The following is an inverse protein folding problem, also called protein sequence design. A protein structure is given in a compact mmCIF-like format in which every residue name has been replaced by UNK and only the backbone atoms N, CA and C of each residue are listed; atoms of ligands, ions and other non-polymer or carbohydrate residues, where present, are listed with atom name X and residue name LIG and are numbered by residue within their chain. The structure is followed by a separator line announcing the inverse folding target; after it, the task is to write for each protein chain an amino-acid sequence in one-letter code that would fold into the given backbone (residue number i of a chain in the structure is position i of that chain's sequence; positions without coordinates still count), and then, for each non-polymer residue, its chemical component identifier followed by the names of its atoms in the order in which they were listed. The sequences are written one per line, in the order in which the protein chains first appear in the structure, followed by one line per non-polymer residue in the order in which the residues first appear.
data_IF_217846445274
#
_entry.id   IF_217846445274
#
_cell.length_a   1.000
_cell.length_b   1.000
_cell.length_c   1.000
_cell.angle_alpha   90.00
_cell.angle_beta   90.00
_cell.angle_gamma   90.00
#
_symmetry.space_group_name_H-M   'P 1'
#
loop_
_entity.id
_entity.type
_entity.pdbx_description
1 polymer ?
#
# COMPACT_ATOMS: atom_id res chain seq x y z
N UNK A 1 2.10 35.73 -0.93
CA UNK A 1 2.98 34.99 -0.02
C UNK A 1 2.46 33.46 -1.56
N UNK A 2 3.70 32.54 -1.70
CA UNK A 2 3.43 30.89 -1.89
C UNK A 2 2.70 30.26 -0.25
N UNK A 3 1.96 29.53 -0.98
CA UNK A 3 1.27 28.78 0.50
C UNK A 3 2.80 28.04 1.07
N UNK A 4 2.77 27.89 2.34
CA UNK A 4 3.99 27.40 3.03
C UNK A 4 4.01 25.39 2.74
N UNK A 5 5.01 25.20 2.54
CA UNK A 5 5.50 24.06 1.94
C UNK A 5 5.34 22.79 2.83
N UNK A 6 4.23 21.79 2.83
CA UNK A 6 4.40 21.00 3.75
C UNK A 6 5.52 19.80 4.52
N UNK A 7 6.18 19.74 5.15
CA UNK A 7 7.43 18.65 5.73
C UNK A 7 6.70 17.13 5.82
N UNK A 8 7.21 16.38 4.90
CA UNK A 8 6.56 14.65 4.87
C UNK A 8 7.81 13.71 5.52
N UNK A 9 7.78 13.56 6.76
CA UNK A 9 8.57 12.97 7.30
C UNK A 9 8.34 11.22 6.91
N UNK A 10 9.57 10.48 6.19
CA UNK A 10 9.32 9.44 5.97
C UNK A 10 10.72 8.80 6.21
N UNK A 11 10.79 7.55 6.40
CA UNK A 11 11.76 6.94 6.97
C UNK A 11 12.73 6.52 5.74
N UNK A 12 14.11 6.83 5.96
CA UNK A 12 15.06 6.48 5.41
C UNK A 12 16.21 5.89 5.96
N UNK A 13 17.57 4.92 5.45
CA UNK A 13 18.70 4.21 5.82
C UNK A 13 19.20 5.60 6.86
N UNK A 14 20.05 5.46 8.13
CA UNK A 14 20.80 6.21 8.90
C UNK A 14 22.22 6.09 8.12
N UNK A 15 22.35 5.80 7.42
CA UNK A 15 23.53 5.09 6.66
C UNK A 15 23.42 5.09 5.24
N UNK A 16 24.10 5.57 4.21
CA UNK A 16 23.94 4.98 2.94
C UNK A 16 22.86 6.12 2.10
N UNK A 17 22.52 5.50 0.76
CA UNK A 17 21.87 6.54 -0.26
C UNK A 17 20.18 6.67 0.53
N UNK A 18 19.86 7.12 0.23
CA UNK A 18 18.47 8.02 0.74
C UNK A 18 17.37 6.78 -0.20
N UNK A 19 16.87 5.81 0.64
CA UNK A 19 15.85 5.23 -0.42
C UNK A 19 14.69 4.99 0.55
N UNK A 20 13.55 5.33 -0.25
CA UNK A 20 12.16 5.60 0.34
C UNK A 20 11.11 4.28 -0.42
N UNK A 21 10.97 3.43 0.55
CA UNK A 21 10.10 2.06 -0.39
C UNK A 21 9.01 1.68 0.82
N UNK A 22 9.28 2.41 1.87
CA UNK A 22 8.10 1.48 3.07
C UNK A 22 6.97 2.13 2.47
N UNK A 23 6.01 1.10 3.18
CA UNK A 23 4.40 1.24 2.00
C UNK A 23 4.18 1.85 2.89
N UNK A 24 3.87 2.27 4.14
CA UNK A 24 3.20 3.97 4.65
C UNK A 24 3.06 4.68 4.10
N UNK A 25 4.46 5.45 4.19
CA UNK A 25 5.31 6.52 3.61
C UNK A 25 4.98 6.32 2.32
N UNK A 26 4.73 5.90 1.37
CA UNK A 26 4.62 5.86 -0.35
C UNK A 26 2.73 6.07 0.47
N UNK A 27 1.83 5.64 0.69
CA UNK A 27 0.52 6.16 0.73
C UNK A 27 0.16 7.54 1.12
N UNK A 28 1.19 7.82 2.04
CA UNK A 28 1.36 9.61 2.30
C UNK A 28 1.45 10.64 1.34
N UNK A 29 2.64 9.60 0.40
CA UNK A 29 3.09 10.62 -0.47
C UNK A 29 2.15 10.67 -1.59
N UNK A 30 1.52 9.33 -2.00
CA UNK A 30 0.81 9.88 -2.93
C UNK A 30 -0.36 10.42 -2.33
N UNK A 31 -0.71 10.15 -1.29
CA UNK A 31 -2.22 11.35 -0.74
C UNK A 31 -1.31 12.58 -0.83
N UNK A 32 -0.37 13.27 -0.78
CA UNK A 32 0.01 14.44 -1.01
C UNK A 32 0.06 15.15 -2.54
N UNK A 33 0.50 13.81 -3.22
CA UNK A 33 0.46 14.39 -4.94
C UNK A 33 -0.58 13.96 -5.22
N UNK A 34 -1.49 13.56 -4.60
CA UNK A 34 -3.07 13.36 -5.46
C UNK A 34 -3.56 14.82 -5.30
N UNK A 35 -3.22 15.74 -3.93
CA UNK A 35 -4.01 16.40 -3.52
C UNK A 35 -2.88 18.14 -4.37
N UNK A 36 -2.07 17.49 -4.86
CA UNK A 36 -1.28 18.65 -5.31
C UNK A 36 -0.48 19.35 -4.62
N UNK A 37 -0.41 19.00 -3.30
CA UNK A 37 0.46 19.78 -2.69
C UNK A 37 2.05 20.14 -2.25
N UNK A 38 2.46 21.17 -2.43
CA UNK A 38 3.81 21.03 -2.38
C UNK A 38 4.29 20.39 -1.13
N UNK A 39 5.36 19.60 -1.34
CA UNK A 39 5.97 19.13 0.38
C UNK A 39 7.71 18.82 -0.18
N UNK A 40 8.26 18.77 1.21
CA UNK A 40 9.86 18.34 1.27
C UNK A 40 9.67 17.14 2.26
N UNK A 41 10.39 15.94 1.57
CA UNK A 41 10.53 15.18 2.86
C UNK A 41 11.93 15.33 3.29
N UNK A 42 11.38 15.17 4.64
CA UNK A 42 12.27 14.77 5.82
C UNK A 42 12.31 13.69 5.83
N UNK A 43 14.18 13.31 5.82
CA UNK A 43 14.88 11.82 6.13
C UNK A 43 14.28 11.55 7.28
N UNK A 44 13.82 10.63 7.99
CA UNK A 44 13.93 9.88 9.82
C UNK A 44 14.93 8.98 9.73
N UNK A 45 16.12 9.01 10.24
CA UNK A 45 16.49 7.55 10.28
C UNK A 45 16.33 6.76 11.33
N UNK A 46 16.09 5.43 11.50
CA UNK A 46 15.87 4.74 12.61
C UNK A 46 16.13 5.18 14.07
N UNK A 47 17.85 5.82 13.69
CA UNK A 47 18.17 6.30 15.25
C UNK A 47 17.27 7.05 15.70
N UNK A 48 16.85 8.31 15.40
CA UNK A 48 15.79 9.44 15.29
C UNK A 48 14.85 8.74 15.96
N UNK A 49 13.92 8.05 15.33
CA UNK A 49 12.77 7.40 15.74
C UNK A 49 12.75 6.69 16.96
N UNK A 50 14.05 6.59 17.41
CA UNK A 50 14.73 5.61 18.96
C UNK A 50 14.96 7.06 19.74
N UNK A 51 15.42 8.07 19.26
CA UNK A 51 15.91 8.96 20.45
C UNK A 51 14.50 9.38 21.35
N UNK A 52 15.38 9.92 22.50
CA UNK A 52 14.70 10.18 23.32
C UNK A 52 15.11 11.61 24.37
N UNK A 53 14.03 12.69 24.95
CA UNK A 53 14.89 13.59 25.58
C UNK A 53 14.43 14.63 24.83
N UNK A 54 14.60 15.62 25.17
CA UNK A 54 14.22 17.69 24.45
C UNK A 54 14.39 17.39 22.99
N UNK A 55 13.80 18.08 22.18
CA UNK A 55 13.80 18.02 20.88
C UNK A 55 13.63 16.76 19.70
N UNK A 56 13.25 15.34 20.43
CA UNK A 56 13.01 14.39 20.01
C UNK A 56 11.58 14.36 19.22
N UNK A 57 11.32 13.89 18.21
CA UNK A 57 10.00 13.47 17.46
C UNK A 57 9.37 12.46 18.49
N UNK A 58 10.03 11.81 19.82
CA UNK A 58 9.37 11.17 20.82
C UNK A 58 8.51 12.09 21.17
N UNK A 59 9.51 13.12 22.11
CA UNK A 59 8.60 14.57 22.68
C UNK A 59 7.51 15.27 21.81
N UNK A 60 7.93 15.89 20.96
CA UNK A 60 6.80 16.37 20.10
C UNK A 60 5.68 15.34 19.84
N UNK A 61 5.40 13.96 19.82
CA UNK A 61 4.60 13.15 19.63
C UNK A 61 3.93 12.07 20.67
N UNK A 62 4.15 12.62 22.13
CA UNK A 62 4.53 11.95 23.31
C UNK A 62 2.81 11.82 23.64
N UNK A 63 1.88 12.69 22.79
CA UNK A 63 0.25 12.50 22.49
C UNK A 63 -0.35 11.04 22.00
N UNK A 64 0.39 10.97 21.08
CA UNK A 64 0.06 9.99 19.27
C UNK A 64 0.98 9.26 19.57
N UNK A 65 2.23 8.78 20.62
CA UNK A 65 3.28 7.65 19.88
C UNK A 65 2.33 6.14 19.54
N UNK A 66 3.38 5.34 19.01
CA UNK A 66 2.74 4.32 18.97
C UNK A 66 2.96 3.15 19.94
N UNK A 67 3.43 1.75 19.47
CA UNK A 67 3.40 0.78 20.33
C UNK A 67 4.82 0.74 20.86
N UNK A 68 4.78 1.06 21.90
CA UNK A 68 6.59 0.88 23.06
C UNK A 68 6.97 2.59 22.70
N UNK A 69 5.65 3.07 23.28
CA UNK A 69 6.36 4.82 22.97
C UNK A 69 6.59 5.62 22.23
N UNK A 70 6.34 4.86 20.32
CA UNK A 70 7.53 5.00 19.34
C UNK A 70 7.12 6.17 18.60
N UNK A 71 7.59 6.94 18.15
CA UNK A 71 6.91 8.15 16.72
C UNK A 71 6.82 6.85 15.63
N UNK A 72 5.68 6.82 15.06
CA UNK A 72 5.44 5.73 13.92
C UNK A 72 5.52 7.06 12.51
N UNK A 73 6.48 6.54 11.41
CA UNK A 73 6.13 7.63 10.35
C UNK A 73 5.08 6.46 9.23
N UNK A 74 4.55 7.20 8.29
CA UNK A 74 4.32 8.81 7.96
C UNK A 74 3.81 9.68 9.26
N UNK A 75 4.59 10.90 8.60
CA UNK A 75 3.69 12.35 9.35
C UNK A 75 3.78 12.99 8.34
N UNK A 76 3.38 13.98 8.65
CA UNK A 76 3.09 15.51 8.17
C UNK A 76 3.31 16.72 8.86
N UNK A 77 4.09 17.64 8.42
CA UNK A 77 3.70 18.58 9.60
C UNK A 77 3.72 20.16 8.61
N UNK A 78 2.42 20.72 8.80
CA UNK A 78 1.22 21.56 8.27
C UNK A 78 1.54 22.57 8.70
N UNK A 79 2.03 23.65 8.29
CA UNK A 79 2.14 25.00 8.59
C UNK A 79 0.71 25.74 8.32
N UNK A 80 0.34 26.50 9.98
CA UNK A 80 -0.55 27.20 9.63
C UNK A 80 -0.46 28.44 9.05
N UNK A 81 -1.81 29.23 8.72
CA UNK A 81 -1.70 30.47 8.00
C UNK A 81 -0.95 31.52 8.84
N UNK A 82 -0.66 31.69 9.88
CA UNK A 82 0.26 32.14 10.51
C UNK A 82 1.52 32.37 10.48
N UNK A 83 2.07 31.18 9.94
CA UNK A 83 3.61 30.91 9.13
C UNK A 83 4.21 30.46 10.66
N UNK A 84 3.32 30.77 11.98
CA UNK A 84 4.43 30.33 13.73
C UNK A 84 3.64 29.22 13.73
N UNK A 85 2.87 28.83 13.68
CA UNK A 85 1.80 27.19 14.09
C UNK A 85 2.25 26.15 12.83
N UNK A 86 2.05 25.21 13.25
CA UNK A 86 2.11 23.83 12.79
C UNK A 86 1.13 22.77 13.11
N UNK A 87 0.86 22.12 12.08
CA UNK A 87 0.09 20.41 12.63
C UNK A 87 0.27 19.41 12.18
N UNK A 88 1.34 18.49 13.33
CA UNK A 88 1.81 17.40 12.98
C UNK A 88 0.52 16.62 13.18
N UNK A 89 0.46 15.71 12.25
CA UNK A 89 -0.56 14.40 11.72
C UNK A 89 0.21 12.99 11.12
N UNK A 90 0.21 12.42 11.85
CA UNK A 90 0.24 10.75 12.00
C UNK A 90 -0.69 9.65 11.90
N UNK A 91 -0.08 8.87 11.44
CA UNK A 91 -1.17 7.51 10.79
C UNK A 91 -1.53 7.79 9.61
N UNK A 92 -1.38 6.95 8.54
CA UNK A 92 -2.07 7.40 6.97
C UNK A 92 -3.14 7.33 6.79
N UNK A 93 -4.07 7.18 7.27
CA UNK A 93 -5.63 7.05 7.30
C UNK A 93 -5.91 8.58 7.65
N UNK A 94 -5.36 9.12 8.94
CA UNK A 94 -5.51 9.92 9.46
C UNK A 94 -5.26 11.16 8.63
N UNK A 95 -3.75 11.26 8.40
CA UNK A 95 -3.55 11.77 7.44
C UNK A 95 -4.15 12.21 6.06
N UNK A 96 -5.34 11.26 5.76
CA UNK A 96 -5.38 10.99 4.37
C UNK A 96 -7.33 11.77 4.47
N UNK A 97 -7.11 11.76 5.92
CA UNK A 97 -8.82 12.85 6.61
C UNK A 97 -8.59 13.75 6.74
N UNK A 98 -7.44 14.37 7.75
CA UNK A 98 -6.74 15.56 7.31
C UNK A 98 -6.64 16.17 6.30
N UNK A 99 -6.16 15.94 5.31
CA UNK A 99 -5.88 16.43 3.67
C UNK A 99 -6.85 16.25 2.85
N UNK A 100 -8.50 15.49 3.40
CA UNK A 100 -9.63 15.65 2.90
C UNK A 100 -10.37 16.65 3.20
N UNK A 101 -10.14 17.20 4.51
CA UNK A 101 -10.96 18.26 5.73
C UNK A 101 -9.98 19.52 4.98
N UNK A 102 -9.19 19.78 5.07
CA UNK A 102 -8.39 20.69 4.85
C UNK A 102 -7.96 21.47 3.77
N UNK A 103 -7.76 20.17 2.95
CA UNK A 103 -7.65 20.56 1.71
C UNK A 103 -8.71 20.50 0.38
N UNK A 104 -10.22 20.97 0.80
CA UNK A 104 -11.35 20.01 0.10
C UNK A 104 -10.95 20.76 -1.83
N UNK A 105 -10.55 21.67 -1.67
CA UNK A 105 -10.63 22.39 -3.22
C UNK A 105 -9.41 21.34 -4.25
N UNK A 106 -8.56 20.35 -3.86
CA UNK A 106 -8.13 19.19 -4.55
C UNK A 106 -9.32 18.18 -3.87
N UNK A 107 -8.93 17.26 -5.22
CA UNK A 107 -9.74 15.91 -5.39
C UNK A 107 -10.02 15.17 -4.38
N UNK A 108 -10.59 14.46 -3.72
CA UNK A 108 -11.26 13.75 -2.50
C UNK A 108 -9.94 12.35 -2.57
N UNK A 109 -9.44 12.11 -1.76
CA UNK A 109 -9.04 11.07 -1.30
C UNK A 109 -9.70 9.76 -0.97
N UNK A 110 -10.93 9.92 -0.72
CA UNK A 110 -11.59 8.74 -0.37
C UNK A 110 -13.04 8.84 -1.74
N UNK A 111 -13.36 9.82 -2.24
CA UNK A 111 -14.42 10.27 -3.27
C UNK A 111 -13.84 10.51 -4.63
N UNK A 112 -12.32 9.85 -5.26
CA UNK A 112 -11.98 10.58 -6.55
C UNK A 112 -12.62 11.35 -7.43
N UNK A 113 -13.40 10.72 -7.93
CA UNK A 113 -14.45 11.12 -8.81
C UNK A 113 -15.53 12.06 -8.92
N UNK A 114 -15.71 12.62 -7.69
CA UNK A 114 -16.37 14.15 -6.73
C UNK A 114 -15.72 14.87 -7.51
N UNK A 115 -16.04 15.98 -7.98
CA UNK A 115 -15.48 17.99 -8.23
C UNK A 115 -15.17 17.98 -7.13
N UNK A 116 -13.79 18.71 -7.42
CA UNK A 116 -13.06 19.55 -6.23
C UNK A 116 -14.36 20.45 -5.87
N UNK A 117 -14.30 20.87 -4.39
CA UNK A 117 -15.57 21.68 -3.57
C UNK A 117 -14.77 22.88 -2.77
N UNK A 118 -15.13 23.81 -2.38
CA UNK A 118 -15.15 24.46 -1.20
C UNK A 118 -15.06 24.56 0.36
N UNK A 119 -15.57 22.94 0.00
CA UNK A 119 -16.07 22.06 1.55
C UNK A 119 -15.62 20.62 1.58
N UNK A 120 -15.23 20.53 2.57
CA UNK A 120 -15.32 19.23 3.06
C UNK A 120 -16.40 18.40 2.49
N UNK A 121 -15.77 16.76 1.80
CA UNK A 121 -16.86 15.78 1.69
C UNK A 121 -17.31 15.45 2.79
N UNK A 122 -18.67 15.51 2.94
CA UNK A 122 -20.22 15.33 3.83
C UNK A 122 -20.25 14.04 4.86
N UNK A 123 -19.24 13.66 5.69
CA UNK A 123 -18.55 12.42 6.46
C UNK A 123 -20.04 11.53 6.79
N UNK A 124 -21.29 12.10 7.03
CA UNK A 124 -22.07 11.30 7.05
C UNK A 124 -22.86 11.06 5.78
N UNK A 125 -22.20 11.43 4.53
CA UNK A 125 -23.26 10.83 3.35
C UNK A 125 -23.10 9.66 3.48
N UNK A 126 -23.71 8.66 2.73
CA UNK A 126 -23.39 7.54 2.77
C UNK A 126 -22.39 6.54 1.51
N UNK A 127 -21.94 7.28 0.63
CA UNK A 127 -20.88 7.49 -0.16
C UNK A 127 -19.93 7.41 0.50
N UNK A 128 -19.66 8.24 1.41
CA UNK A 128 -18.23 8.89 1.84
C UNK A 128 -18.34 7.99 2.82
N UNK A 129 -18.70 7.42 3.74
CA UNK A 129 -19.22 6.42 4.79
C UNK A 129 -18.50 4.81 4.13
N UNK A 130 -18.93 4.72 2.93
CA UNK A 130 -18.85 3.61 2.17
C UNK A 130 -17.28 3.60 2.09
N UNK A 131 -16.96 4.39 1.23
CA UNK A 131 -15.52 4.81 0.84
C UNK A 131 -14.67 4.04 2.09
N UNK A 132 -15.00 5.49 2.95
CA UNK A 132 -14.07 5.11 4.38
C UNK A 132 -14.00 3.86 5.24
N UNK A 133 -14.99 3.07 5.14
CA UNK A 133 -15.35 1.89 5.45
C UNK A 133 -14.57 0.42 4.82
N UNK A 134 -14.34 1.08 3.55
CA UNK A 134 -13.46 0.41 2.59
C UNK A 134 -12.02 0.50 2.48
N UNK A 135 -11.87 1.98 2.65
CA UNK A 135 -10.54 2.10 3.56
C UNK A 135 -10.07 1.80 4.41
N UNK A 136 -10.43 1.97 5.04
CA UNK A 136 -10.25 0.94 6.75
C UNK A 136 -10.15 -0.25 6.75
N UNK A 137 -10.94 -1.08 5.85
CA UNK A 137 -10.58 -2.54 6.20
C UNK A 137 -9.58 -3.00 4.94
N UNK A 138 -9.13 -2.33 3.88
CA UNK A 138 -8.11 -3.02 3.19
C UNK A 138 -7.20 -2.33 3.75
N UNK A 139 -7.39 -1.26 4.54
CA UNK A 139 -5.68 -0.86 5.53
C UNK A 139 -5.56 -1.36 6.13
N UNK A 140 -6.14 -1.89 6.96
CA UNK A 140 -6.56 -2.93 8.54
C UNK A 140 -6.00 -3.91 7.92
N UNK A 141 -6.56 -5.06 6.56
CA UNK A 141 -5.90 -5.45 6.24
C UNK A 141 -4.83 -6.05 5.55
N UNK A 142 -4.91 -5.28 3.91
CA UNK A 142 -3.14 -5.64 3.32
C UNK A 142 -2.47 -4.99 3.47
N UNK A 143 -2.76 -3.45 4.02
CA UNK A 143 -2.08 -2.57 4.26
C UNK A 143 -0.89 -2.45 5.75
N UNK A 144 -1.53 -2.87 6.58
CA UNK A 144 -1.08 -3.38 7.83
C UNK A 144 -0.08 -5.01 7.55
N UNK A 145 1.20 -4.88 8.22
CA UNK A 145 1.50 -5.94 8.18
C UNK A 145 1.08 -6.81 8.99
N UNK A 146 0.54 -6.85 10.24
CA UNK A 146 -0.15 -7.41 11.80
C UNK A 146 -1.10 -8.15 11.47
N UNK A 147 -1.70 -7.50 10.08
CA UNK A 147 -2.89 -8.06 10.27
C UNK A 147 -3.58 -9.62 9.58
N UNK A 148 -2.11 -10.07 8.84
CA UNK A 148 -1.90 -11.45 8.03
C UNK A 148 -2.65 -11.97 7.08
N UNK A 149 -3.30 -10.82 6.44
CA UNK A 149 -4.33 -10.90 5.15
C UNK A 149 -3.36 -11.36 3.87
N UNK A 150 -1.88 -10.65 4.06
CA UNK A 150 -1.31 -10.91 3.28
C UNK A 150 0.23 -10.92 3.76
N UNK A 151 1.20 -11.79 2.99
CA UNK A 151 2.74 -11.87 3.95
C UNK A 151 3.43 -10.96 3.04
N UNK A 152 3.60 -9.97 2.90
CA UNK A 152 3.93 -8.64 2.22
C UNK A 152 4.98 -8.82 2.84
N UNK A 153 5.51 -8.23 3.48
CA UNK A 153 6.70 -7.69 4.65
C UNK A 153 7.37 -8.96 4.73
N UNK A 154 7.11 -10.30 5.00
CA UNK A 154 7.41 -11.42 5.50
C UNK A 154 8.16 -11.97 4.46
N UNK A 155 7.78 -11.84 3.54
CA UNK A 155 7.68 -12.41 2.08
C UNK A 155 9.63 -11.45 1.61
N UNK A 156 9.79 -10.37 2.02
CA UNK A 156 10.21 -9.00 1.39
C UNK A 156 11.55 -8.46 2.90
N UNK A 157 11.16 -9.64 3.49
CA UNK A 157 11.94 -8.78 4.74
C UNK A 157 13.32 -9.07 4.81
N UNK A 158 14.24 -9.82 3.94
CA UNK A 158 15.26 -10.03 4.01
C UNK A 158 16.26 -8.89 2.88
N UNK A 159 15.33 -8.90 1.70
CA UNK A 159 15.66 -7.56 0.81
C UNK A 159 15.19 -6.29 1.25
N UNK A 160 14.29 -6.00 2.51
CA UNK A 160 14.41 -4.87 2.95
C UNK A 160 15.25 -4.70 4.09
N UNK A 161 15.94 -5.84 4.41
CA UNK A 161 17.12 -5.49 5.50
C UNK A 161 18.42 -5.17 4.48
N UNK A 162 18.53 -6.00 3.63
CA UNK A 162 19.78 -5.71 2.10
C UNK A 162 20.10 -4.28 2.53
N UNK A 163 18.26 -3.73 1.84
CA UNK A 163 18.37 -2.08 1.93
C UNK A 163 18.78 -1.29 2.22
N UNK A 164 19.05 -1.72 3.88
CA UNK A 164 19.51 -0.58 5.01
C UNK A 164 21.20 -0.91 4.91
N UNK A 165 21.84 -0.43 5.15
CA UNK A 165 23.45 -0.13 5.15
C UNK A 165 23.32 -0.99 7.16
N UNK A 166 25.00 -1.39 7.42
CA UNK A 166 25.15 -1.98 8.57
C UNK A 166 24.75 -2.00 9.82
N UNK A 167 24.25 -0.57 10.19
CA UNK A 167 23.76 -0.45 11.84
C UNK A 167 22.50 -0.41 11.80
N UNK A 168 21.58 -0.27 11.00
CA UNK A 168 20.06 0.02 10.16
C UNK A 168 19.75 -1.55 9.97
N UNK A 169 20.65 -2.43 9.06
CA UNK A 169 20.49 -3.62 8.99
C UNK A 169 20.31 -4.42 10.58
N UNK A 170 21.34 -4.54 11.26
CA UNK A 170 21.94 -5.03 12.17
C UNK A 170 20.65 -4.96 13.42
N UNK A 171 19.68 -3.61 13.68
CA UNK A 171 18.87 -3.62 13.75
C UNK A 171 17.57 -4.00 13.03
N UNK A 172 17.25 -3.86 12.18
CA UNK A 172 16.19 -4.45 11.45
C UNK A 172 15.79 -6.39 11.81
N UNK A 173 17.30 -6.79 11.68
CA UNK A 173 17.21 -8.58 12.26
C UNK A 173 17.25 -8.74 13.27
N UNK A 174 17.14 -7.93 14.60
CA UNK A 174 17.27 -7.54 16.25
C UNK A 174 15.61 -8.23 16.98
N UNK A 175 15.94 -8.97 17.45
CA UNK A 175 14.88 -9.65 18.32
C UNK A 175 14.26 -8.06 18.91
N UNK A 176 15.46 -6.82 19.15
CA UNK A 176 14.38 -6.08 20.15
C UNK A 176 13.47 -5.23 19.25
N UNK A 177 14.09 -5.11 17.81
CA UNK A 177 12.56 -4.81 16.45
C UNK A 177 11.91 -5.69 16.33
N UNK A 178 12.08 -6.98 16.53
CA UNK A 178 10.74 -7.72 16.04
C UNK A 178 9.56 -8.02 17.82
N UNK A 179 10.52 -7.82 18.45
CA UNK A 179 9.66 -8.34 19.69
C UNK A 179 9.87 -9.50 19.76
N UNK A 180 10.44 -10.51 19.45
CA UNK A 180 10.29 -11.97 19.45
C UNK A 180 11.64 -12.44 19.90
N UNK A 181 12.08 -13.40 20.58
CA UNK A 181 13.55 -14.38 21.25
C UNK A 181 13.86 -15.10 19.35
N UNK A 182 14.80 -14.76 19.30
CA UNK A 182 15.32 -15.15 17.67
C UNK A 182 14.21 -15.25 16.69
N UNK A 183 13.72 -13.58 17.18
CA UNK A 183 12.80 -13.36 15.80
C UNK A 183 12.88 -13.53 14.18
N UNK A 184 14.28 -13.21 13.79
CA UNK A 184 14.85 -13.46 12.52
C UNK A 184 14.73 -14.69 11.73
N UNK A 185 15.30 -15.44 12.89
CA UNK A 185 15.78 -16.69 12.24
C UNK A 185 14.18 -17.70 11.96
N UNK A 186 13.28 -17.52 12.75
CA UNK A 186 12.10 -17.80 12.92
C UNK A 186 11.43 -17.11 11.39
N UNK A 187 11.27 -15.60 11.33
CA UNK A 187 10.92 -15.28 9.72
C UNK A 187 12.11 -16.06 8.93
N UNK A 188 13.49 -16.54 8.80
CA UNK A 188 13.96 -17.22 7.96
C UNK A 188 13.35 -18.34 7.82
N UNK A 189 12.47 -19.22 8.58
CA UNK A 189 12.42 -20.72 8.68
C UNK A 189 10.90 -20.58 7.89
N UNK A 190 10.49 -19.48 7.51
CA UNK A 190 9.20 -19.65 7.07
C UNK A 190 8.95 -20.33 5.68
N UNK A 191 7.72 -20.94 5.45
CA UNK A 191 7.56 -21.43 4.79
C UNK A 191 7.47 -20.43 2.72
N UNK A 192 8.20 -19.99 2.21
CA UNK A 192 8.18 -19.36 1.28
C UNK A 192 6.92 -19.32 -0.21
N UNK A 193 7.24 -20.84 -0.31
CA UNK A 193 5.54 -21.48 -1.59
C UNK A 193 4.74 -20.96 -0.54
N UNK A 194 4.51 -21.46 0.62
CA UNK A 194 2.95 -21.38 1.21
C UNK A 194 2.84 -19.77 1.35
N UNK A 195 3.48 -18.98 1.67
CA UNK A 195 3.72 -17.23 2.18
C UNK A 195 3.45 -16.81 0.64
N UNK A 196 4.14 -17.02 -0.23
CA UNK A 196 4.28 -16.55 -1.86
C UNK A 196 2.22 -17.04 -2.13
N UNK A 197 2.05 -18.54 -2.15
CA UNK A 197 0.80 -18.57 -2.95
C UNK A 197 -0.01 -17.66 -2.00
N UNK A 198 -0.42 -17.51 -0.77
CA UNK A 198 -1.02 -17.09 0.35
C UNK A 198 -1.25 -15.44 -0.23
N UNK A 199 -0.06 -14.67 -0.30
CA UNK A 199 0.17 -13.48 -1.02
C UNK A 199 -0.38 -13.06 -2.42
N UNK A 200 -0.52 -13.87 -3.11
CA UNK A 200 -1.01 -13.91 -4.61
C UNK A 200 -2.51 -14.67 -4.92
N UNK A 201 -2.88 -14.73 -4.07
CA UNK A 201 -4.28 -15.02 -3.97
C UNK A 201 -5.21 -14.18 -2.85
N UNK A 202 -4.67 -13.87 -2.03
CA UNK A 202 -5.16 -12.51 -1.11
C UNK A 202 -5.56 -11.14 -2.29
N UNK A 203 -5.14 -11.16 -3.78
CA UNK A 203 -5.14 -9.82 -4.55
C UNK A 203 -6.24 -10.29 -5.35
N UNK A 204 -6.99 -11.71 -5.20
CA UNK A 204 -7.84 -12.42 -6.27
C UNK A 204 -9.11 -11.49 -5.95
N UNK A 205 -9.77 -11.10 -4.31
CA UNK A 205 -10.93 -9.87 -4.46
C UNK A 205 -10.46 -8.75 -5.59
N UNK A 206 -9.25 -8.00 -5.12
CA UNK A 206 -9.01 -6.76 -5.73
C UNK A 206 -8.88 -7.03 -7.45
N UNK A 207 -8.53 -8.60 -7.67
CA UNK A 207 -8.62 -8.38 -9.20
C UNK A 207 -9.97 -8.62 -9.59
N UNK A 208 -11.11 -8.99 -8.68
CA UNK A 208 -12.31 -8.96 -9.30
C UNK A 208 -13.03 -7.63 -9.33
N UNK A 209 -12.41 -7.06 -8.71
CA UNK A 209 -13.24 -5.63 -8.92
C UNK A 209 -12.38 -4.91 -10.22
N UNK A 210 -10.98 -5.03 -10.23
CA UNK A 210 -10.68 -4.48 -11.64
C UNK A 210 -10.61 -4.80 -13.04
N UNK A 211 -11.12 -6.51 -13.23
CA UNK A 211 -11.35 -7.11 -14.07
C UNK A 211 -12.81 -7.67 -13.58
N UNK A 212 -14.35 -6.88 -13.34
CA UNK A 212 -14.97 -7.59 -13.22
C UNK A 212 -15.39 -8.98 -14.35
N UNK A 213 -15.29 -9.85 -14.20
CA UNK A 213 -15.99 -11.04 -15.28
C UNK A 213 -17.09 -10.96 -15.18
N UNK A 214 -17.53 -10.92 -16.59
CA UNK A 214 -18.80 -10.84 -16.74
C UNK A 214 -19.68 -12.14 -16.91
N UNK A 215 -18.99 -12.75 -15.59
CA UNK A 215 -20.16 -13.90 -15.24
C UNK A 215 -21.44 -13.79 -14.89
N UNK A 216 -22.06 -14.19 -15.78
CA UNK A 216 -23.70 -14.57 -16.48
C UNK A 216 -24.15 -14.52 -14.76
N UNK A 217 -25.01 -14.46 -14.69
CA UNK A 217 -26.10 -14.47 -13.38
C UNK A 217 -26.22 -15.71 -13.07
N UNK A 218 -25.72 -17.27 -12.44
CA UNK A 218 -25.71 -18.61 -12.12
C UNK A 218 -27.34 -18.51 -11.63
N UNK A 219 -28.20 -17.98 -12.47
CA UNK A 219 -29.67 -18.59 -11.68
C UNK A 219 -30.00 -19.69 -12.65
N UNK A 220 -30.31 -20.60 -12.24
CA UNK A 220 -31.00 -21.71 -13.07
C UNK A 220 -32.53 -21.50 -13.12
N UNK A 221 -32.82 -21.41 -14.38
CA UNK A 221 -34.34 -20.70 -14.77
C UNK A 221 -35.12 -22.26 -14.12
N UNK A 222 -35.57 -21.93 -12.65
CA UNK A 222 -36.76 -22.74 -12.05
C UNK A 222 -37.91 -21.83 -13.10
N UNK A 223 -39.12 -23.08 -13.41
CA UNK A 223 -40.23 -22.62 -14.06
C UNK A 223 -41.21 -21.88 -13.16
N UNK A 224 -40.97 -20.42 -12.30
CA UNK A 224 -41.70 -20.11 -11.82
C UNK A 224 -42.43 -19.02 -11.92
N UNK A 225 -43.88 -18.54 -12.22
CA UNK A 225 -44.61 -17.96 -12.95
C UNK A 225 -44.23 -16.58 -12.50
N UNK A 226 -43.21 -16.29 -11.34
CA UNK A 226 -42.92 -14.75 -10.71
C UNK A 226 -41.56 -14.25 -10.71
N UNK A 227 -40.73 -14.79 -11.49
CA UNK A 227 -39.53 -14.67 -12.15
C UNK A 227 -39.36 -13.33 -12.28
N UNK A 228 -38.38 -12.19 -11.53
CA UNK A 228 -38.18 -11.01 -11.59
C UNK A 228 -37.68 -10.35 -13.06
N UNK A 229 -38.17 -9.68 -13.62
CA UNK A 229 -37.70 -9.29 -14.87
C UNK A 229 -36.10 -9.41 -15.02
N UNK A 230 -35.46 -9.73 -15.98
CA UNK A 230 -33.81 -10.21 -16.29
C UNK A 230 -33.26 -8.70 -15.82
N UNK A 231 -33.76 -7.66 -16.13
CA UNK A 231 -33.00 -6.66 -15.90
C UNK A 231 -32.47 -5.98 -14.11
N UNK A 232 -33.54 -6.67 -13.16
CA UNK A 232 -33.36 -6.49 -11.66
C UNK A 232 -31.99 -6.97 -11.02
N UNK A 233 -31.31 -8.21 -12.35
CA UNK A 233 -30.34 -9.07 -11.59
C UNK A 233 -29.32 -8.70 -12.53
N UNK A 234 -29.31 -7.73 -13.20
CA UNK A 234 -28.32 -7.23 -14.29
C UNK A 234 -27.23 -6.50 -13.40
N UNK A 235 -26.33 -6.99 -13.66
CA UNK A 235 -24.58 -6.59 -13.02
C UNK A 235 -24.83 -4.88 -14.22
N UNK A 236 -24.58 -3.81 -13.05
CA UNK A 236 -23.88 -2.60 -14.13
C UNK A 236 -23.13 -3.30 -15.15
N UNK A 237 -23.43 -2.75 -16.71
CA UNK A 237 -22.53 -3.30 -17.43
C UNK A 237 -21.43 -2.19 -17.60
N UNK A 238 -20.11 -3.25 -17.69
CA UNK A 238 -18.63 -3.04 -17.67
C UNK A 238 -18.38 -2.27 -19.17
N UNK A 239 -19.29 -1.90 -19.92
CA UNK A 239 -19.79 -1.54 -21.34
C UNK A 239 -19.41 -0.10 -21.21
N UNK A 240 -19.85 0.79 -20.32
CA UNK A 240 -20.22 2.14 -20.02
C UNK A 240 -19.06 2.92 -19.44
N UNK A 241 -18.30 2.26 -18.26
CA UNK A 241 -17.02 2.41 -18.42
C UNK A 241 -16.21 1.25 -17.16
N UNK A 242 -14.88 1.32 -17.98
CA UNK A 242 -14.37 -0.24 -17.03
C UNK A 242 -13.87 0.39 -15.49
N UNK A 243 -13.61 -0.85 -14.95
CA UNK A 243 -13.30 0.08 -13.42
C UNK A 243 -11.61 -0.18 -13.41
N UNK A 244 -11.27 1.16 -13.78
CA UNK A 244 -9.75 1.59 -14.01
C UNK A 244 -8.80 1.23 -12.56
N UNK A 245 -9.62 1.86 -11.14
CA UNK A 245 -8.81 1.66 -10.23
C UNK A 245 -10.17 1.60 -8.97
N UNK A 246 -9.37 0.94 -7.94
CA UNK A 246 -9.78 0.03 -7.03
C UNK A 246 -11.44 1.37 -6.10
N UNK A 247 -10.58 2.74 -6.15
CA UNK A 247 -11.28 3.89 -5.23
C UNK A 247 -12.70 3.98 -6.09
N UNK A 248 -11.87 3.71 -7.80
CA UNK A 248 -13.02 4.94 -8.76
C UNK A 248 -13.21 4.07 -10.04
N UNK A 249 -13.90 4.39 -10.80
CA UNK A 249 -13.94 3.63 -12.00
C UNK A 249 -12.44 4.63 -13.25
N UNK A 250 -12.08 5.73 -12.85
CA UNK A 250 -11.58 6.69 -13.84
C UNK A 250 -9.76 7.07 -13.11
N UNK A 251 -10.35 7.57 -11.57
CA UNK A 251 -9.14 8.01 -10.61
C UNK A 251 -8.79 7.32 -9.40
N UNK A 252 -7.49 7.32 -9.26
CA UNK A 252 -7.06 6.20 -7.82
C UNK A 252 -7.03 7.37 -6.86
N UNK A 253 -8.00 6.40 -5.93
CA UNK A 253 -8.10 7.33 -4.23
C UNK A 253 -7.12 6.64 -3.28
N UNK A 254 -7.47 6.84 -2.38
CA UNK A 254 -6.83 6.04 -0.43
C UNK A 254 -6.56 4.48 -0.85
N UNK A 255 -7.56 3.82 -1.27
CA UNK A 255 -7.45 2.74 -0.95
C UNK A 255 -6.31 1.93 -2.21
N UNK A 256 -6.33 2.57 -3.76
CA UNK A 256 -5.10 2.44 -4.15
C UNK A 256 -3.84 2.61 -3.78
N UNK A 257 -4.00 3.68 -2.90
CA UNK A 257 -2.68 3.81 -2.57
C UNK A 257 -1.75 3.17 -1.61
N UNK A 258 -2.96 2.69 -0.61
CA UNK A 258 -2.78 1.30 0.23
C UNK A 258 -2.12 0.22 -0.30
N UNK A 259 -3.03 0.09 -1.72
CA UNK A 259 -2.37 -1.40 -2.43
C UNK A 259 -0.96 -1.10 -3.14
N UNK A 260 -0.96 0.07 -3.40
CA UNK A 260 0.16 0.52 -4.36
C UNK A 260 1.51 0.58 -3.31
N UNK A 261 1.51 1.05 -1.88
CA UNK A 261 2.02 1.08 -1.27
C UNK A 261 2.63 -0.26 -1.42
N UNK A 262 2.25 -1.46 -1.06
CA UNK A 262 3.07 -2.94 -0.94
C UNK A 262 3.58 -2.89 -2.56
N UNK A 263 3.06 -2.62 -3.51
CA UNK A 263 3.76 -2.38 -4.58
C UNK A 263 5.06 -1.87 -4.69
N UNK A 264 5.37 -0.70 -4.30
CA UNK A 264 6.29 -0.19 -4.13
C UNK A 264 7.20 -0.45 -3.62
N UNK A 265 7.03 -1.23 -2.58
CA UNK A 265 7.76 -1.67 -0.87
C UNK A 265 8.76 -2.83 -1.81
N UNK A 266 8.07 -3.88 -2.63
CA UNK A 266 8.50 -5.23 -2.72
C UNK A 266 9.49 -4.63 -3.96
N UNK A 267 8.80 -3.78 -5.01
CA UNK A 267 9.76 -2.86 -5.92
C UNK A 267 11.00 -2.92 -5.78
N UNK A 268 11.02 -1.62 -4.63
CA UNK A 268 12.15 -0.83 -3.99
C UNK A 268 13.09 -1.73 -3.54
N UNK A 269 13.05 -3.15 -2.77
CA UNK A 269 13.45 -3.61 -1.65
C UNK A 269 14.18 -5.39 -1.97
N UNK A 270 12.91 -5.97 -3.17
CA UNK A 270 13.05 -7.37 -3.67
C UNK A 270 12.24 -7.73 -5.39
N UNK A 271 12.78 -7.04 -6.48
CA UNK A 271 12.47 -6.70 -7.36
C UNK A 271 12.02 -8.25 -8.30
N UNK A 272 12.58 -9.10 -8.46
CA UNK A 272 12.46 -10.42 -8.65
C UNK A 272 11.22 -10.71 -7.63
N UNK A 273 11.06 -10.86 -6.59
CA UNK A 273 9.77 -11.12 -5.47
C UNK A 273 8.63 -10.06 -5.62
N UNK A 274 8.96 -8.77 -6.62
CA UNK A 274 7.49 -8.33 -6.99
C UNK A 274 7.16 -8.29 -8.62
N UNK A 275 8.23 -9.03 -9.03
CA UNK A 275 7.68 -9.95 -10.69
C UNK A 275 6.73 -11.06 -10.00
N UNK A 276 6.98 -11.64 -8.66
CA UNK A 276 6.80 -12.66 -8.20
C UNK A 276 5.27 -12.63 -7.66
N UNK A 277 4.66 -11.71 -7.14
CA UNK A 277 3.58 -11.43 -6.51
C UNK A 277 2.76 -10.50 -7.51
N UNK A 278 3.41 -9.65 -8.21
CA UNK A 278 2.44 -8.77 -9.01
C UNK A 278 2.10 -9.38 -10.56
N UNK A 279 2.84 -10.32 -10.91
CA UNK A 279 2.00 -10.85 -12.39
C UNK A 279 1.04 -11.11 -12.43
N UNK A 280 0.27 -11.58 -13.40
CA UNK A 280 -0.98 -11.78 -13.95
C UNK A 280 -0.53 -13.43 -13.81
N UNK A 281 0.51 -13.87 -14.53
CA UNK A 281 0.06 -15.64 -14.45
C UNK A 281 1.02 -15.77 -12.76
N UNK A 282 1.18 -16.98 -13.03
CA UNK A 282 2.37 -17.52 -11.69
C UNK A 282 3.77 -17.96 -12.13
N UNK A 283 3.86 -17.51 -13.57
CA UNK A 283 5.33 -18.67 -13.96
C UNK A 283 6.56 -17.64 -13.14
N UNK A 284 5.88 -16.27 -12.77
CA UNK A 284 7.02 -15.64 -11.94
C UNK A 284 7.66 -15.69 -10.74
N UNK A 285 6.20 -16.22 -10.30
CA UNK A 285 6.42 -16.88 -8.58
C UNK A 285 6.83 -18.06 -8.79
N UNK A 286 7.27 -19.26 -9.72
CA UNK A 286 7.69 -20.36 -9.56
C UNK A 286 9.05 -19.91 -10.14
N UNK A 287 9.46 -19.67 -10.94
CA UNK A 287 10.96 -19.03 -11.33
C UNK A 287 12.09 -18.25 -10.29
N UNK A 288 10.87 -17.19 -8.92
CA UNK A 288 11.70 -16.87 -7.92
C UNK A 288 12.18 -17.82 -7.02
N UNK A 289 10.52 -18.43 -6.55
CA UNK A 289 10.83 -19.82 -5.70
C UNK A 289 12.05 -20.69 -6.17
N UNK A 290 12.22 -20.96 -6.97
CA UNK A 290 13.52 -22.14 -7.60
C UNK A 290 14.87 -21.53 -7.69
N UNK A 291 15.66 -19.59 -7.60
CA UNK A 291 16.34 -19.32 -7.39
C UNK A 291 16.61 -18.59 -6.00
N UNK A 292 15.26 -18.36 -5.14
CA UNK A 292 15.34 -17.84 -3.82
C UNK A 292 15.76 -18.40 -2.65
N UNK A 293 17.75 -18.66 -2.33
CA UNK A 293 18.01 -18.92 -1.57
C UNK A 293 18.59 -20.62 -1.95
N UNK A 294 19.09 -20.59 -2.94
CA UNK A 294 19.44 -21.62 -3.56
C UNK A 294 18.54 -22.86 -4.41
N UNK A 295 16.96 -22.16 -4.45
CA UNK A 295 15.83 -23.31 -4.24
C UNK A 295 15.41 -24.08 -3.39
N UNK A 296 15.85 -23.43 -1.66
CA UNK A 296 15.54 -24.13 -0.26
C UNK A 296 13.74 -24.50 -0.27
N UNK A 297 12.71 -23.37 -1.00
CA UNK A 297 11.84 -23.47 -1.18
C UNK A 297 11.08 -24.13 -2.59
N UNK A 298 11.77 -24.60 -3.60
CA UNK A 298 11.32 -24.39 -4.52
C UNK A 298 10.43 -25.92 -5.05
N UNK A 299 9.31 -25.75 -5.60
CA UNK A 299 8.50 -26.48 -5.79
C UNK A 299 8.87 -27.95 -6.25
N UNK A 300 8.82 -29.27 -6.17
CA UNK A 300 9.03 -30.52 -6.27
C UNK A 300 8.89 -30.45 -7.97
N UNK A 301 9.82 -31.05 -8.46
CA UNK A 301 9.69 -31.21 -10.37
C UNK A 301 8.05 -32.34 -10.49
N UNK A 302 7.52 -33.12 -9.60
CA UNK A 302 6.30 -33.23 -9.73
C UNK A 302 5.38 -32.71 -9.79
N UNK A 303 5.00 -30.75 -9.10
CA UNK A 303 4.37 -30.06 -9.15
C UNK A 303 3.69 -29.38 -10.35
N UNK A 304 2.68 -30.22 -10.92
CA UNK A 304 3.00 -29.13 -12.39
C UNK A 304 1.98 -28.29 -12.47
N UNK A 305 1.76 -27.07 -13.37
CA UNK A 305 1.39 -25.97 -13.66
C UNK A 305 0.04 -26.32 -13.06
N UNK A 306 -0.75 -25.44 -12.08
CA UNK A 306 -2.02 -25.56 -11.84
C UNK A 306 -2.08 -26.26 -10.51
N UNK A 307 -1.14 -26.99 -9.84
CA UNK A 307 -1.39 -27.74 -8.80
C UNK A 307 -0.38 -26.94 -7.48
N UNK A 308 0.09 -26.03 -7.81
CA UNK A 308 0.42 -25.01 -6.72
C UNK A 308 -0.81 -24.26 -6.16
N UNK A 309 -0.74 -23.73 -4.81
CA UNK A 309 -2.01 -22.90 -4.45
C UNK A 309 -1.24 -21.51 -4.73
N UNK A 310 0.06 -21.08 -5.38
CA UNK A 310 -0.17 -19.90 -6.20
C UNK A 310 -0.27 -19.81 -7.48
N UNK A 311 -0.66 -20.60 -7.92
CA UNK A 311 -0.86 -20.60 -9.87
C UNK A 311 -2.30 -20.10 -9.62
N UNK A 312 -2.40 -18.75 -9.32
CA UNK A 312 -3.87 -18.12 -9.94
C UNK A 312 -3.28 -16.94 -10.52
N UNK A 313 -4.17 -16.86 -11.40
CA UNK A 313 -4.41 -15.90 -12.83
C UNK A 313 -4.92 -14.35 -11.82
N UNK A 314 -4.53 -13.42 -12.08
CA UNK A 314 -4.42 -12.03 -11.49
C UNK A 314 -4.71 -11.38 -12.71
N UNK A 315 -5.71 -11.27 -13.19
CA UNK A 315 -6.07 -10.09 -14.65
C UNK A 315 -6.11 -8.81 -13.67
N UNK A 316 -6.01 -7.94 -14.39
CA UNK A 316 -6.13 -6.45 -14.55
C UNK A 316 -4.66 -5.98 -13.85
N UNK A 317 -4.30 -6.64 -12.81
CA UNK A 317 -3.44 -6.54 -11.65
C UNK A 317 -1.81 -5.76 -11.74
N UNK A 318 -1.62 -6.35 -13.23
CA UNK A 318 -0.56 -5.19 -14.46
C UNK A 318 -1.14 -4.34 -14.94
N UNK A 319 -2.01 -3.96 -15.57
CA UNK A 319 -2.33 -3.08 -16.15
C UNK A 319 -3.13 -1.93 -15.00
N UNK A 320 -3.54 -2.24 -13.65
CA UNK A 320 -3.41 -1.40 -12.95
C UNK A 320 -2.32 -0.76 -11.75
N UNK A 321 -1.21 -1.31 -12.19
CA UNK A 321 0.17 -1.22 -12.03
C UNK A 321 0.83 0.03 -12.35
N UNK A 322 0.60 -0.39 -13.79
CA UNK A 322 1.07 0.68 -14.81
C UNK A 322 0.19 1.54 -14.75
N UNK A 323 -0.91 2.10 -14.24
CA UNK A 323 -2.14 3.44 -13.96
C UNK A 323 -1.30 3.56 -12.70
N UNK A 324 -0.93 3.30 -12.23
CA UNK A 324 -0.61 3.34 -10.74
C UNK A 324 0.32 4.29 -11.18
N UNK A 325 1.64 3.85 -11.70
CA UNK A 325 2.57 4.72 -11.89
C UNK A 325 2.92 5.24 -12.73
N UNK A 326 1.69 5.54 -13.76
CA UNK A 326 1.68 6.57 -14.84
C UNK A 326 0.49 8.13 -14.14
N UNK A 327 -0.05 7.23 -12.67
CA UNK A 327 -1.22 8.74 -12.62
C UNK A 327 -0.29 9.70 -11.94
N UNK A 328 -1.18 10.55 -11.19
CA UNK A 328 -0.56 11.96 -11.27
C UNK A 328 0.75 12.57 -12.23
N UNK A 329 0.59 12.54 -13.38
CA UNK A 329 1.62 12.70 -14.35
C UNK A 329 3.19 12.09 -14.07
N UNK A 330 2.66 10.88 -13.98
CA UNK A 330 3.94 9.61 -13.80
C UNK A 330 4.91 9.91 -12.71
N UNK A 331 4.52 10.34 -11.33
CA UNK A 331 4.97 10.84 -10.23
C UNK A 331 5.97 9.86 -9.72
N UNK A 332 5.20 8.66 -9.40
CA UNK A 332 5.31 7.41 -8.73
C UNK A 332 6.67 6.69 -9.78
N UNK A 333 6.32 6.84 -11.17
CA UNK A 333 7.17 5.82 -11.83
C UNK A 333 8.77 6.66 -11.90
N UNK A 334 8.33 8.13 -12.22
CA UNK A 334 9.80 9.11 -12.02
C UNK A 334 10.30 9.04 -11.07
N UNK A 335 10.04 9.10 -9.48
CA UNK A 335 10.53 8.64 -8.26
C UNK A 335 11.27 7.57 -7.80
N UNK A 336 11.02 6.42 -8.53
CA UNK A 336 11.38 4.63 -8.49
C UNK A 336 12.32 5.03 -9.12
N UNK A 337 12.37 5.22 -10.39
CA UNK A 337 13.41 5.26 -11.31
C UNK A 337 14.73 6.23 -10.75
N UNK A 338 14.54 7.37 -10.09
CA UNK A 338 15.82 8.04 -9.67
C UNK A 338 16.10 7.21 -8.36
N UNK A 339 15.44 6.52 -7.77
CA UNK A 339 15.72 6.02 -6.59
C UNK A 339 16.74 4.76 -7.03
N UNK A 340 16.46 3.82 -8.37
CA UNK A 340 17.63 2.60 -8.96
C UNK A 340 18.69 3.27 -9.02
N UNK A 341 18.77 4.56 -9.55
CA UNK A 341 19.86 5.34 -9.86
C UNK A 341 20.56 5.94 -9.11
N UNK A 342 20.07 5.70 -7.88
CA UNK A 342 21.15 6.66 -6.66
C UNK A 342 21.47 5.38 -5.66
#
# INVERSE_FOLDING_TARGET
MAPPVITFYDVASSDGPERYFLPNPWVSRMCLVHKGLDFTTHSVPLEELRAAGPGTLRERLAHVLGPNDRPLVPMIDVPGADGQSSTLVGDTVTIAEYLDANFPQAPSLFLPSLPPSDSAPDAESPAFRHAHTMARLLKEGIGNSDAQWAAHFELCAAGLADAFATRDREYMTSDAKLGLSNGWSLFEAMDRAAMLAHTRRSLLPICAILNPTQSQPRIANSASPSNPSPGALARPSSSASPQLFLASPEKPGFIDYVLFGRYAMTRGCAPELNKAIWSRGSAQARAWLKSYRDGKWALGETVAQGQWFGDVELPGIEEWVERMLDAHGGYARKFLAAQETA
#
